data_IF_610143900728
#
_entry.id   IF_610143900728
#
_cell.length_a   1.000
_cell.length_b   1.000
_cell.length_c   1.000
_cell.angle_alpha   90.00
_cell.angle_beta   90.00
_cell.angle_gamma   90.00
#
_symmetry.space_group_name_H-M   'P 1'
#
loop_
_entity.id
_entity.type
_entity.pdbx_description
1 polymer ?
#
# COMPACT_ATOMS: atom_id res chain seq x y z
N UNK A 1 4.80 10.76 15.45
CA UNK A 1 3.83 10.82 15.92
C UNK A 1 2.92 10.04 14.69
N UNK A 2 1.58 9.04 15.38
CA UNK A 2 0.72 8.69 14.33
C UNK A 2 -1.01 8.96 14.50
N UNK A 3 -1.79 8.55 13.21
CA UNK A 3 -3.06 8.80 13.55
C UNK A 3 -3.38 7.40 12.34
N UNK A 4 -4.65 7.22 12.86
CA UNK A 4 -5.07 5.91 11.71
C UNK A 4 -6.89 6.02 11.60
N UNK A 5 -7.77 5.34 10.92
CA UNK A 5 -8.88 5.04 9.96
C UNK A 5 -9.14 4.27 9.33
N UNK A 6 -10.33 4.26 8.59
CA UNK A 6 -10.44 3.04 7.76
C UNK A 6 -10.44 3.63 6.67
N UNK A 7 -10.51 2.88 5.60
CA UNK A 7 -10.75 2.87 4.13
C UNK A 7 -11.67 1.80 3.27
N UNK A 8 -12.87 1.33 3.25
CA UNK A 8 -13.53 0.95 2.15
C UNK A 8 -12.47 0.25 0.95
N UNK A 9 -12.13 -0.60 0.78
CA UNK A 9 -11.76 -1.51 -0.44
C UNK A 9 -12.47 -1.39 -1.57
N UNK A 10 -12.08 -1.57 -2.39
CA UNK A 10 -12.74 -2.23 -3.92
C UNK A 10 -12.26 -3.40 -4.43
N UNK A 11 -11.74 -4.36 -3.50
CA UNK A 11 -11.37 -6.07 -3.58
C UNK A 11 -11.50 -6.69 -2.41
N UNK A 12 -11.64 -7.73 -2.36
CA UNK A 12 -11.87 -8.85 -1.24
C UNK A 12 -11.28 -10.19 -1.55
N UNK A 13 -10.29 -10.89 -0.90
CA UNK A 13 -9.59 -11.91 -1.04
C UNK A 13 -8.66 -12.15 -2.07
N UNK A 14 -7.91 -11.01 -2.48
CA UNK A 14 -7.20 -11.27 -3.56
C UNK A 14 -7.29 -9.53 -4.71
N UNK A 15 -6.45 -9.51 -5.89
CA UNK A 15 -6.60 -8.96 -6.94
C UNK A 15 -6.19 -7.43 -6.39
N UNK A 16 -4.70 -7.54 -5.66
CA UNK A 16 -4.43 -6.02 -4.51
C UNK A 16 -3.84 -5.00 -5.42
N UNK A 17 -3.53 -5.69 -6.93
CA UNK A 17 -3.21 -4.48 -8.04
C UNK A 17 -4.62 -3.33 -8.27
N UNK A 18 -5.69 -3.95 -8.36
CA UNK A 18 -6.81 -3.49 -8.00
C UNK A 18 -7.33 -2.01 -7.28
N UNK A 19 -6.74 -2.68 -6.07
CA UNK A 19 -6.71 -1.57 -4.80
C UNK A 19 -5.75 -0.77 -4.90
N UNK A 20 -4.47 -1.06 -5.14
CA UNK A 20 -3.60 -0.28 -5.28
C UNK A 20 -3.86 0.88 -6.76
N UNK A 21 -4.25 0.60 -7.25
CA UNK A 21 -4.52 1.39 -8.60
C UNK A 21 -5.58 2.33 -7.75
N UNK A 22 -6.53 2.08 -7.75
CA UNK A 22 -7.58 2.79 -6.75
C UNK A 22 -6.99 3.56 -5.85
N UNK A 23 -6.07 3.48 -5.06
CA UNK A 23 -5.52 3.90 -3.84
C UNK A 23 -4.53 5.01 -5.04
N UNK A 24 -3.99 4.81 -5.83
CA UNK A 24 -3.09 5.81 -6.41
C UNK A 24 -2.86 6.35 -7.73
N UNK A 25 -4.94 6.39 -7.50
CA UNK A 25 -5.34 7.45 -9.50
C UNK A 25 -6.63 7.79 -8.97
N UNK A 26 -7.11 8.02 -7.75
CA UNK A 26 -8.27 8.15 -7.21
C UNK A 26 -9.87 7.68 -8.20
N UNK A 27 -9.58 6.67 -8.89
CA UNK A 27 -10.59 6.16 -9.45
C UNK A 27 -11.11 4.72 -8.93
N UNK A 28 -12.44 4.44 -8.46
CA UNK A 28 -12.94 3.27 -7.98
C UNK A 28 -12.38 1.96 -9.08
N UNK A 29 -11.47 2.01 -9.20
CA UNK A 29 -10.89 0.39 -10.25
C UNK A 29 -11.07 -1.36 -9.17
N UNK A 30 -12.78 -1.38 -9.77
CA UNK A 30 -13.05 -2.97 -9.04
C UNK A 30 -13.33 -4.18 -10.05
N UNK A 31 -12.43 -4.34 -11.25
CA UNK A 31 -12.13 -4.90 -12.21
C UNK A 31 -11.79 -4.95 -13.02
N UNK A 32 -10.85 -6.58 -14.08
CA UNK A 32 -9.85 -6.12 -14.72
C UNK A 32 -10.64 -5.23 -15.99
N UNK A 33 -11.48 -5.20 -16.45
CA UNK A 33 -11.78 -3.84 -17.60
C UNK A 33 -11.96 -2.55 -17.10
N UNK A 34 -11.68 -2.24 -15.94
CA UNK A 34 -11.49 -0.68 -15.57
C UNK A 34 -10.24 -0.22 -15.46
N UNK A 35 -9.45 -1.93 -14.95
CA UNK A 35 -7.79 -1.59 -14.86
C UNK A 35 -7.62 -1.49 -16.43
N UNK A 36 -7.56 -1.97 -17.20
CA UNK A 36 -7.13 -1.66 -18.74
C UNK A 36 -7.53 -0.35 -19.11
N UNK A 37 -8.85 -0.33 -18.65
CA UNK A 37 -9.10 1.61 -19.45
C UNK A 37 -8.40 2.25 -18.79
N UNK A 38 -8.15 1.94 -17.23
CA UNK A 38 -7.15 2.73 -16.64
C UNK A 38 -5.71 2.91 -17.16
N UNK A 39 -4.99 2.14 -17.63
CA UNK A 39 -3.74 2.01 -18.24
C UNK A 39 -3.39 2.44 -19.41
N UNK A 40 -4.71 2.56 -20.27
CA UNK A 40 -4.92 3.32 -21.46
C UNK A 40 -5.23 4.65 -21.42
N UNK A 41 -5.60 5.51 -20.35
CA UNK A 41 -5.67 6.84 -19.83
C UNK A 41 -4.51 7.78 -19.62
N UNK A 42 -5.20 8.85 -20.02
CA UNK A 42 -4.06 9.81 -19.74
C UNK A 42 -3.95 10.26 -17.96
N UNK A 43 -4.81 9.32 -16.94
CA UNK A 43 -5.09 9.82 -15.71
C UNK A 43 -3.53 9.58 -14.60
N UNK A 44 -3.12 10.76 -14.25
CA UNK A 44 -1.66 10.51 -13.57
C UNK A 44 -2.13 10.13 -12.38
N UNK A 45 -0.98 9.46 -12.31
CA UNK A 45 -1.10 8.28 -10.67
C UNK A 45 -0.44 9.65 -9.38
N UNK A 46 -0.49 9.12 -8.29
CA UNK A 46 0.25 9.93 -6.85
C UNK A 46 1.71 9.62 -7.78
N UNK A 47 2.44 8.59 -8.39
CA UNK A 47 3.51 8.57 -8.45
C UNK A 47 3.90 9.75 -9.10
N UNK A 48 3.35 9.18 -10.73
CA UNK A 48 3.67 10.17 -11.81
C UNK A 48 3.66 11.64 -10.93
N UNK A 49 2.92 12.21 -10.04
CA UNK A 49 2.84 13.75 -9.79
C UNK A 49 4.01 13.81 -8.74
N UNK A 50 3.99 12.97 -8.23
CA UNK A 50 5.47 13.41 -7.46
C UNK A 50 6.81 13.21 -8.05
N UNK A 51 6.68 12.70 -9.23
CA UNK A 51 7.85 12.63 -10.01
C UNK A 51 7.83 13.71 -10.77
N UNK A 52 6.84 14.37 -11.44
CA UNK A 52 7.12 15.89 -11.88
C UNK A 52 7.20 17.16 -11.09
N UNK A 53 7.10 16.37 -9.39
CA UNK A 53 7.55 17.65 -7.97
C UNK A 53 9.12 16.94 -8.02
N UNK A 54 10.02 16.09 -8.74
CA UNK A 54 11.26 16.14 -8.73
C UNK A 54 11.42 15.06 -7.97
N UNK A 55 10.67 14.28 -7.28
CA UNK A 55 11.07 13.33 -6.45
C UNK A 55 10.95 11.82 -7.59
N UNK A 56 12.06 10.98 -6.48
CA UNK A 56 12.74 9.92 -7.09
C UNK A 56 11.21 8.74 -6.88
N UNK A 57 10.74 8.24 -7.60
CA UNK A 57 9.64 7.33 -7.23
C UNK A 57 9.94 5.93 -7.65
N UNK A 58 9.67 5.08 -6.53
CA UNK A 58 9.68 3.46 -6.65
C UNK A 58 8.32 2.59 -6.35
N UNK A 59 8.81 1.38 -7.18
CA UNK A 59 7.90 -0.16 -6.64
C UNK A 59 9.03 -0.74 -5.99
N UNK A 60 8.58 -1.46 -4.87
CA UNK A 60 9.18 -2.32 -3.99
C UNK A 60 8.18 -3.32 -4.12
N UNK A 61 8.02 -4.21 -4.89
CA UNK A 61 7.01 -5.93 -5.31
C UNK A 61 7.09 -6.88 -5.21
N UNK A 62 7.69 -7.71 -4.07
CA UNK A 62 8.63 -8.79 -4.12
C UNK A 62 7.84 -10.01 -4.79
N UNK A 63 6.37 -9.86 -4.70
CA UNK A 63 5.56 -10.83 -5.60
C UNK A 63 5.55 -10.73 -7.17
N UNK A 64 6.23 -10.03 -7.57
CA UNK A 64 6.37 -9.81 -9.30
C UNK A 64 7.38 -10.04 -9.81
N UNK A 65 7.49 -11.73 -9.95
CA UNK A 65 8.93 -12.68 -10.92
C UNK A 65 8.42 -12.48 -12.27
N UNK A 66 7.51 -12.22 -12.44
CA UNK A 66 7.12 -12.26 -14.77
C UNK A 66 7.46 -10.67 -15.27
N UNK A 67 7.38 -10.76 -15.94
CA UNK A 67 7.34 -9.35 -16.49
C UNK A 67 5.69 -8.41 -16.50
N UNK A 68 5.87 -7.16 -15.56
CA UNK A 68 5.10 -6.72 -15.74
C UNK A 68 4.66 -5.11 -16.55
N UNK A 69 4.32 -5.06 -17.86
CA UNK A 69 3.98 -4.54 -18.49
C UNK A 69 3.50 -3.02 -17.90
N UNK A 70 2.25 -2.74 -17.45
CA UNK A 70 1.50 -2.06 -17.03
C UNK A 70 2.17 -1.53 -15.94
N UNK A 71 3.38 -1.65 -15.41
CA UNK A 71 4.21 -0.47 -14.50
C UNK A 71 4.57 1.09 -15.41
N UNK A 72 4.79 0.64 -16.20
CA UNK A 72 5.17 1.54 -17.42
C UNK A 72 3.73 2.86 -17.26
N UNK A 73 2.84 2.40 -16.87
CA UNK A 73 1.54 3.65 -16.81
C UNK A 73 1.82 4.46 -15.38
N UNK A 74 2.29 4.08 -14.41
CA UNK A 74 2.11 4.15 -12.95
C UNK A 74 3.68 5.13 -12.37
N UNK A 75 4.16 5.33 -13.33
CA UNK A 75 5.22 6.59 -13.31
C UNK A 75 6.41 6.01 -12.15
N UNK A 76 7.07 4.93 -12.19
CA UNK A 76 8.16 5.05 -11.59
C UNK A 76 9.11 5.23 -12.12
N UNK A 77 10.40 5.45 -11.14
CA UNK A 77 11.91 5.66 -11.95
C UNK A 77 12.41 4.23 -11.43
N UNK A 78 12.46 3.92 -10.59
CA UNK A 78 13.44 2.94 -9.94
C UNK A 78 11.61 1.09 -10.03
N UNK A 79 11.99 0.19 -10.10
CA UNK A 79 11.16 -0.77 -9.45
C UNK A 79 12.32 -1.97 -9.28
N UNK A 80 12.17 -2.57 -8.03
CA UNK A 80 12.64 -3.57 -7.36
C UNK A 80 11.53 -4.72 -7.28
N UNK A 81 11.44 -4.85 -8.46
CA UNK A 81 10.99 -7.07 -8.29
C UNK A 81 11.74 -7.74 -7.55
N UNK A 82 11.32 -8.84 -7.17
CA UNK A 82 11.45 -9.80 -6.58
C UNK A 82 13.01 -9.85 -6.94
N UNK A 83 13.38 -10.42 -8.10
CA UNK A 83 14.81 -10.65 -8.34
C UNK A 83 15.89 -9.43 -8.03
N UNK A 84 15.32 -8.15 -7.98
CA UNK A 84 16.54 -6.82 -7.75
C UNK A 84 16.28 -6.87 -6.09
N UNK A 85 15.93 -7.44 -5.21
CA UNK A 85 15.53 -7.04 -4.11
C UNK A 85 17.40 -7.85 -3.37
N UNK A 86 17.91 -8.80 -3.58
CA UNK A 86 18.74 -9.27 -3.82
C UNK A 86 18.39 -10.45 -2.66
N UNK A 87 17.19 -11.15 -2.79
CA UNK A 87 17.33 -12.03 -1.82
C UNK A 87 17.85 -13.63 -2.11
N UNK A 88 18.51 -14.25 -1.43
CA UNK A 88 18.60 -15.68 -1.50
C UNK A 88 18.48 -16.54 -0.86
N UNK A 89 17.93 -16.07 0.30
CA UNK A 89 16.87 -17.16 1.29
C UNK A 89 16.20 -17.86 0.31
N UNK A 90 15.51 -19.17 0.54
CA UNK A 90 14.15 -19.63 0.40
C UNK A 90 13.18 -19.39 0.80
N UNK A 91 11.96 -19.26 -0.51
CA UNK A 91 10.97 -18.71 -0.49
C UNK A 91 9.66 -19.53 0.77
N UNK A 92 8.91 -18.31 1.44
CA UNK A 92 8.13 -19.11 2.05
C UNK A 92 6.60 -19.25 1.46
N UNK A 93 6.91 -20.09 0.81
CA UNK A 93 5.66 -20.96 -0.19
C UNK A 93 5.60 -19.88 -1.77
N UNK A 94 4.17 -19.33 -1.19
CA UNK A 94 4.32 -18.27 -2.68
C UNK A 94 4.97 -17.16 -2.14
N UNK A 95 5.03 -16.73 -0.65
CA UNK A 95 5.89 -15.68 -0.24
C UNK A 95 7.07 -15.71 -0.64
N UNK A 96 7.80 -14.85 -1.90
CA UNK A 96 9.14 -15.11 -1.72
C UNK A 96 10.18 -14.62 -1.11
N UNK A 97 10.11 -13.58 -0.18
CA UNK A 97 10.91 -13.45 0.91
C UNK A 97 9.98 -12.55 2.38
N UNK A 98 10.51 -12.85 3.08
CA UNK A 98 9.86 -11.87 4.65
C UNK A 98 9.74 -10.31 4.58
N UNK A 99 8.92 -9.88 4.69
CA UNK A 99 8.63 -8.01 4.88
C UNK A 99 9.60 -7.39 5.07
N UNK A 100 10.50 -8.16 6.31
CA UNK A 100 11.67 -7.29 6.95
C UNK A 100 12.98 -7.42 5.92
N UNK A 101 13.41 -8.80 5.14
CA UNK A 101 13.77 -8.33 4.51
C UNK A 101 13.93 -7.61 3.26
N UNK A 102 12.39 -7.18 2.59
CA UNK A 102 11.55 -6.06 1.66
C UNK A 102 12.18 -4.71 1.94
N UNK A 103 11.86 -4.51 3.39
CA UNK A 103 11.95 -3.11 3.96
C UNK A 103 13.50 -3.05 3.99
N UNK A 104 14.72 -3.75 4.60
CA UNK A 104 16.30 -3.92 4.67
C UNK A 104 16.52 -3.77 3.19
N UNK A 105 15.86 -4.13 2.11
CA UNK A 105 16.54 -3.89 0.82
C UNK A 105 15.96 -2.31 0.26
N UNK A 106 14.50 -1.80 0.80
CA UNK A 106 14.18 -0.68 -0.06
C UNK A 106 15.53 0.49 0.88
N UNK A 107 15.54 0.25 1.92
CA UNK A 107 16.30 1.39 2.68
C UNK A 107 17.74 0.66 1.88
N UNK A 108 18.62 -0.47 1.87
CA UNK A 108 19.79 -0.11 1.16
C UNK A 108 20.05 0.27 -0.32
N UNK A 109 18.88 -0.07 -1.12
CA UNK A 109 18.86 0.34 -2.98
C UNK A 109 18.14 2.03 -2.88
N UNK A 110 17.61 2.16 -1.92
CA UNK A 110 16.76 3.81 -2.42
C UNK A 110 17.00 4.82 -1.46
N UNK A 111 16.84 4.04 0.27
CA UNK A 111 16.99 5.10 1.11
C UNK A 111 18.72 5.54 1.22
N UNK A 112 19.82 4.85 1.40
CA UNK A 112 21.18 4.94 1.61
C UNK A 112 22.30 5.30 0.63
N UNK A 113 22.23 5.31 -0.46
CA UNK A 113 22.65 6.28 -1.78
C UNK A 113 22.49 7.77 -1.44
N UNK A 114 23.62 8.45 -1.42
CA UNK A 114 23.71 10.03 -1.83
C UNK A 114 24.96 10.55 -2.39
N UNK A 115 24.60 11.93 -2.90
CA UNK A 115 23.07 12.47 -3.01
C UNK A 115 21.94 11.59 -3.38
N UNK A 116 20.55 12.18 -2.96
CA UNK A 116 19.40 11.53 -3.33
C UNK A 116 18.25 12.66 -3.58
N UNK A 117 17.45 12.52 -4.58
CA UNK A 117 16.33 13.20 -4.04
C UNK A 117 15.20 12.63 -3.50
N UNK A 118 14.28 13.49 -2.55
CA UNK A 118 13.43 12.69 -1.67
C UNK A 118 12.54 11.63 -2.46
N UNK A 119 12.39 10.53 -1.86
CA UNK A 119 12.11 9.30 -2.75
C UNK A 119 10.31 8.74 -1.98
N UNK A 120 9.68 8.99 -2.94
CA UNK A 120 7.92 8.12 -3.39
C UNK A 120 7.79 7.21 -3.29
N UNK A 121 7.95 5.90 -2.09
CA UNK A 121 8.07 4.71 -2.56
C UNK A 121 6.74 4.07 -2.50
N UNK A 122 5.78 3.21 -3.16
CA UNK A 122 5.05 1.98 -3.22
C UNK A 122 5.78 1.12 -2.59
N UNK A 123 5.27 0.20 -1.59
CA UNK A 123 5.99 -0.71 -1.12
C UNK A 123 4.65 -2.00 -0.76
N UNK A 124 4.50 -2.80 -1.55
CA UNK A 124 3.76 -4.05 -1.86
C UNK A 124 4.18 -5.12 -0.76
N UNK A 125 4.03 -5.35 0.38
CA UNK A 125 4.66 -6.15 1.56
C UNK A 125 3.76 -7.58 1.14
N UNK A 126 3.99 -8.89 1.16
CA UNK A 126 3.86 -9.67 1.09
C UNK A 126 3.58 -10.65 2.18
N UNK A 127 4.23 -10.31 3.30
CA UNK A 127 4.08 -12.02 4.19
C UNK A 127 2.69 -12.51 4.76
N UNK A 128 1.90 -11.33 4.73
CA UNK A 128 0.50 -12.11 5.43
C UNK A 128 -0.41 -12.30 3.89
N UNK A 129 0.61 -12.42 3.02
CA UNK A 129 -0.45 -13.24 1.64
C UNK A 129 -1.04 -14.76 1.93
N UNK A 130 -1.98 -15.47 1.85
CA UNK A 130 -2.09 -16.55 1.76
C UNK A 130 -0.82 -17.42 0.69
N UNK A 131 0.00 -18.90 2.00
CA UNK A 131 -1.10 -19.27 3.12
C UNK A 131 -1.14 -19.35 3.92
N UNK A 132 -0.77 -18.01 4.86
CA UNK A 132 0.12 -17.81 5.87
C UNK A 132 0.61 -18.85 6.85
N UNK A 133 1.58 -19.56 6.23
CA UNK A 133 2.49 -20.48 6.66
C UNK A 133 3.58 -20.61 5.88
N UNK A 134 4.37 -20.90 6.48
CA UNK A 134 5.47 -20.53 7.67
C UNK A 134 5.67 -19.26 8.21
N UNK A 135 4.90 -18.56 9.28
CA UNK A 135 5.40 -17.11 9.85
C UNK A 135 7.15 -17.09 9.90
N UNK A 136 7.47 -15.93 9.46
CA UNK A 136 8.88 -15.58 9.75
C UNK A 136 9.21 -15.65 11.15
N UNK A 137 10.04 -15.47 11.49
CA UNK A 137 10.39 -14.52 13.04
C UNK A 137 10.88 -13.31 12.68
N UNK A 138 10.93 -12.24 13.52
CA UNK A 138 11.37 -11.01 13.23
C UNK A 138 13.12 -10.97 14.25
N UNK A 139 14.08 -11.16 12.86
CA UNK A 139 15.49 -11.39 13.22
C UNK A 139 16.30 -9.74 13.23
N UNK A 140 17.21 -10.04 13.89
CA UNK A 140 17.76 -8.47 14.35
C UNK A 140 18.26 -7.93 13.06
N UNK A 141 17.89 -6.82 13.00
CA UNK A 141 18.03 -6.62 11.50
C UNK A 141 19.36 -6.15 10.64
N UNK A 142 20.42 -6.19 11.68
CA UNK A 142 21.75 -6.18 11.23
C UNK A 142 22.56 -7.45 10.77
N UNK A 143 21.26 -9.12 10.80
CA UNK A 143 21.86 -10.05 10.79
C UNK A 143 21.38 -10.61 9.12
N UNK A 144 20.44 -9.61 8.50
CA UNK A 144 19.84 -10.16 7.57
C UNK A 144 20.38 -10.86 6.55
N UNK A 145 21.54 -10.21 6.17
CA UNK A 145 22.50 -10.32 5.09
C UNK A 145 21.64 -10.23 3.60
N UNK A 146 21.96 -11.65 2.85
CA UNK A 146 21.51 -11.78 1.66
C UNK A 146 20.32 -12.65 2.31
N UNK A 147 19.46 -12.32 2.90
CA UNK A 147 17.73 -13.26 3.56
C UNK A 147 18.20 -15.04 3.46
N UNK A 148 19.39 -15.56 3.70
CA UNK A 148 19.74 -16.81 3.81
C UNK A 148 19.47 -17.02 4.97
N UNK A 149 19.84 -16.45 6.23
CA UNK A 149 19.30 -16.36 7.49
C UNK A 149 17.52 -17.21 7.87
N UNK A 150 17.05 -17.22 6.83
CA UNK A 150 15.50 -17.23 7.21
C UNK A 150 15.74 -18.81 6.88
N UNK A 151 16.34 -19.38 6.14
CA UNK A 151 16.03 -20.79 5.27
C UNK A 151 15.80 -22.18 6.74
N UNK A 152 15.95 -21.83 7.90
CA UNK A 152 15.68 -22.68 8.86
C UNK A 152 13.89 -22.74 9.18
N UNK A 153 13.72 -21.55 8.72
CA UNK A 153 12.41 -20.97 9.22
C UNK A 153 11.52 -21.11 8.15
N UNK A 154 11.78 -21.12 6.52
CA UNK A 154 11.16 -21.32 5.43
C UNK A 154 10.40 -22.43 5.48
N UNK A 155 11.26 -23.44 5.76
CA UNK A 155 10.30 -24.97 5.32
C UNK A 155 10.18 -25.65 7.55
N UNK A 156 10.14 -24.29 8.00
CA UNK A 156 9.48 -25.11 9.44
C UNK A 156 7.85 -25.23 9.81
N UNK A 157 7.28 -25.75 10.48
CA UNK A 157 5.87 -26.01 11.08
C UNK A 157 5.12 -26.94 9.97
N UNK A 158 3.86 -26.86 9.71
CA UNK A 158 2.94 -27.50 9.04
C UNK A 158 2.79 -26.71 7.57
N UNK A 159 2.96 -28.12 6.76
CA UNK A 159 2.97 -27.54 5.06
C UNK A 159 1.74 -26.90 5.30
N UNK A 160 1.05 -25.98 4.21
CA UNK A 160 0.06 -25.12 3.64
C UNK A 160 -1.36 -26.57 3.75
N UNK A 161 -1.08 -27.61 3.05
CA UNK A 161 -2.17 -28.63 2.79
C UNK A 161 -2.69 -29.55 4.12
N UNK A 162 -2.08 -29.24 5.07
CA UNK A 162 -2.38 -29.55 6.75
C UNK A 162 -2.68 -28.51 7.14
N UNK A 163 -2.43 -27.25 7.25
CA UNK A 163 -2.84 -25.91 7.52
C UNK A 163 -4.44 -25.96 7.36
N UNK A 164 -4.46 -26.24 6.06
CA UNK A 164 -5.98 -25.56 4.99
C UNK A 164 -7.14 -26.31 5.64
N UNK A 165 -6.95 -27.74 6.31
CA UNK A 165 -7.77 -28.72 6.41
C UNK A 165 -8.86 -28.43 7.68
N UNK A 166 -8.18 -27.21 8.03
CA UNK A 166 -8.90 -26.91 9.66
C UNK A 166 -9.10 -25.12 9.32
N UNK A 167 -10.05 -24.95 9.26
CA UNK A 167 -10.31 -23.19 9.19
C UNK A 167 -10.25 -22.48 10.51
N UNK A 168 -10.15 -22.92 11.76
CA UNK A 168 -9.82 -22.48 13.22
C UNK A 168 -8.15 -22.09 12.53
N UNK A 169 -7.05 -23.21 12.18
CA UNK A 169 -5.95 -23.32 12.44
C UNK A 169 -5.49 -21.68 11.18
N UNK A 170 -6.46 -22.18 9.46
CA UNK A 170 -5.75 -21.05 8.92
C UNK A 170 -6.28 -19.58 9.54
N UNK A 171 -7.19 -19.28 10.51
CA UNK A 171 -7.61 -17.58 10.93
C UNK A 171 -6.49 -17.69 11.93
N UNK A 172 -5.73 -18.70 12.80
CA UNK A 172 -4.76 -18.55 13.88
C UNK A 172 -3.70 -18.53 13.10
N UNK A 173 -3.06 -18.84 12.12
CA UNK A 173 -2.30 -18.28 11.09
C UNK A 173 -2.19 -17.11 10.34
N UNK A 174 -3.29 -16.46 9.77
CA UNK A 174 -3.91 -15.43 9.27
C UNK A 174 -3.73 -14.51 10.34
N UNK A 175 -3.73 -14.60 11.57
CA UNK A 175 -3.66 -13.46 12.61
C UNK A 175 -1.91 -13.19 12.89
N UNK A 176 -1.19 -14.44 12.87
CA UNK A 176 0.33 -14.22 13.35
C UNK A 176 0.70 -13.73 12.04
N UNK A 177 0.48 -14.22 10.67
CA UNK A 177 1.17 -13.01 9.75
C UNK A 177 0.69 -12.03 10.04
N UNK A 178 -0.39 -10.96 10.34
CA UNK A 178 -0.62 -9.60 10.55
C UNK A 178 -0.09 -9.06 11.41
N UNK A 179 0.49 -10.21 12.73
CA UNK A 179 1.18 -9.71 13.53
C UNK A 179 2.82 -9.54 13.14
N UNK A 180 3.33 -10.48 12.60
CA UNK A 180 3.99 -10.37 12.05
C UNK A 180 4.52 -9.34 11.28
N UNK A 181 3.51 -8.79 10.12
CA UNK A 181 4.01 -7.75 9.49
C UNK A 181 3.45 -6.44 9.98
N UNK A 182 2.82 -6.11 10.83
CA UNK A 182 2.76 -4.94 11.47
C UNK A 182 4.09 -4.79 12.51
N UNK A 183 4.31 -5.72 13.58
CA UNK A 183 5.90 -5.42 13.85
C UNK A 183 6.70 -4.96 13.22
N UNK A 184 7.03 -5.69 12.04
CA UNK A 184 8.09 -5.40 10.82
C UNK A 184 7.92 -3.76 10.54
N UNK A 185 7.00 -3.67 10.08
CA UNK A 185 6.38 -1.77 10.12
C UNK A 185 6.50 -1.39 11.04
N UNK A 186 6.31 -1.30 12.55
CA UNK A 186 6.43 -1.03 13.49
C UNK A 186 8.06 -0.79 13.81
N UNK A 187 8.64 -1.85 13.41
CA UNK A 187 10.50 -1.85 14.24
C UNK A 187 10.94 -1.02 12.82
N UNK A 188 10.44 -0.84 11.91
CA UNK A 188 11.04 -0.09 10.35
C UNK A 188 10.92 1.25 10.96
N UNK A 189 9.95 1.85 11.30
CA UNK A 189 9.38 2.77 11.80
C UNK A 189 9.94 3.53 13.22
N UNK A 190 10.40 2.79 13.51
CA UNK A 190 10.77 3.12 14.92
C UNK A 190 12.69 3.60 14.16
N UNK A 191 13.21 2.58 13.94
CA UNK A 191 14.36 2.53 13.70
C UNK A 191 14.65 3.94 12.60
N UNK A 192 14.20 4.32 11.63
CA UNK A 192 14.02 5.15 11.06
C UNK A 192 13.59 6.89 11.87
N UNK A 193 13.41 6.74 13.44
CA UNK A 193 13.12 7.67 13.77
C UNK A 193 13.90 9.20 14.38
N UNK A 194 14.93 8.80 13.72
CA UNK A 194 16.30 9.90 13.59
C UNK A 194 15.87 10.57 12.41
N UNK A 195 15.29 9.95 11.25
CA UNK A 195 15.06 10.73 10.09
C UNK A 195 14.13 10.18 9.41
N UNK A 196 12.38 10.16 10.27
CA UNK A 196 11.54 9.99 10.17
C UNK A 196 11.00 9.88 8.73
N UNK A 197 10.50 9.13 7.66
CA UNK A 197 9.92 9.40 6.96
C UNK A 197 7.77 9.47 7.25
N UNK A 198 7.69 10.07 6.15
CA UNK A 198 5.95 9.95 6.24
C UNK A 198 5.65 8.89 5.63
N UNK A 199 5.15 8.02 6.55
CA UNK A 199 4.68 6.16 6.32
C UNK A 199 3.04 6.35 6.42
N UNK A 200 2.68 5.58 4.85
CA UNK A 200 1.11 5.34 4.61
C UNK A 200 0.72 4.31 4.69
N UNK A 201 0.66 3.13 6.10
CA UNK A 201 0.33 1.92 6.13
C UNK A 201 -1.32 1.82 6.17
N UNK A 202 -1.13 0.64 4.84
CA UNK A 202 -2.87 0.41 5.03
C UNK A 202 -3.05 -1.03 4.45
N UNK A 203 -4.11 -1.76 4.50
CA UNK A 203 -4.37 -3.08 4.00
C UNK A 203 -4.82 -2.43 2.72
N UNK A 204 -4.36 -3.56 1.64
CA UNK A 204 -5.11 -3.24 0.23
C UNK A 204 -6.96 -3.98 0.27
N UNK A 205 -6.95 -5.03 0.94
CA UNK A 205 -8.23 -5.42 0.77
C UNK A 205 -8.38 -6.99 2.33
N UNK A 206 -9.71 -6.93 2.67
CA UNK A 206 -10.20 -8.22 3.50
C UNK A 206 -9.57 -9.61 3.07
N UNK A 207 -9.12 -10.44 3.94
CA UNK A 207 -9.07 -11.86 3.25
C UNK A 207 -10.64 -12.80 2.92
N UNK A 208 -10.59 -14.01 2.10
CA UNK A 208 -11.48 -14.21 1.58
C UNK A 208 -12.58 -14.47 3.20
N UNK A 209 -13.84 -14.80 2.48
CA UNK A 209 -15.27 -14.94 3.46
C UNK A 209 -14.94 -15.54 4.66
N UNK A 210 -14.55 -16.96 4.54
CA UNK A 210 -14.03 -18.17 5.55
C UNK A 210 -13.64 -17.32 6.56
N UNK A 211 -12.14 -16.73 6.59
CA UNK A 211 -11.13 -16.46 7.26
C UNK A 211 -11.87 -14.89 8.09
N UNK A 212 -12.58 -14.01 6.81
CA UNK A 212 -12.82 -12.77 7.79
C UNK A 212 -14.57 -13.23 8.36
N UNK A 213 -14.95 -14.07 8.98
CA UNK A 213 -15.70 -14.64 9.03
C UNK A 213 -17.71 -13.48 8.80
N UNK A 214 -17.15 -13.20 7.84
CA UNK A 214 -18.72 -12.93 6.87
C UNK A 214 -18.43 -10.88 7.49
N UNK A 215 -17.34 -10.90 8.21
CA UNK A 215 -17.47 -9.56 8.48
C UNK A 215 -18.15 -8.48 7.26
N UNK A 216 -18.62 -7.45 7.25
CA UNK A 216 -19.81 -7.16 6.06
C UNK A 216 -18.93 -6.32 5.29
N UNK A 217 -17.93 -5.15 5.68
CA UNK A 217 -17.66 -4.47 5.12
C UNK A 217 -16.26 -4.60 4.31
N UNK A 218 -15.94 -3.94 3.47
CA UNK A 218 -14.43 -4.16 2.25
C UNK A 218 -13.47 -3.17 3.45
N UNK A 219 -13.62 -2.62 4.86
CA UNK A 219 -12.71 -1.67 4.93
C UNK A 219 -11.60 -2.18 5.99
N UNK A 220 -10.27 -1.79 5.34
CA UNK A 220 -9.01 -1.78 5.78
C UNK A 220 -8.85 -0.72 6.49
N UNK A 221 -7.59 -1.53 7.48
CA UNK A 221 -7.50 -0.23 8.35
C UNK A 221 -6.32 0.67 7.58
N UNK A 222 -6.25 2.04 8.20
CA UNK A 222 -4.91 2.97 7.33
C UNK A 222 -4.18 3.81 8.68
N UNK A 223 -3.10 3.62 8.77
CA UNK A 223 -2.08 4.26 9.67
C UNK A 223 -1.63 5.20 8.78
N UNK A 224 -1.15 6.52 9.57
CA UNK A 224 0.00 7.62 8.98
C UNK A 224 0.90 7.97 10.07
N UNK A 225 1.93 7.16 9.99
CA UNK A 225 3.41 7.41 10.89
C UNK A 225 4.05 8.22 10.38
N UNK A 226 4.84 9.45 11.04
CA UNK A 226 5.78 10.13 10.74
C UNK A 226 5.45 11.55 11.72
N UNK A 227 6.58 12.22 11.27
CA UNK A 227 6.81 13.77 11.78
C UNK A 227 5.52 14.25 11.99
N UNK A 228 5.78 14.58 13.73
CA UNK A 228 4.67 15.65 14.18
C UNK A 228 3.92 16.77 13.50
N UNK A 229 4.61 17.70 12.53
CA UNK A 229 4.22 18.39 11.80
C UNK A 229 3.12 17.65 10.73
N UNK A 230 3.61 16.86 9.52
CA UNK A 230 3.24 16.04 9.14
C UNK A 230 2.01 15.19 9.50
N UNK A 231 1.86 14.54 10.01
CA UNK A 231 0.86 13.66 10.83
C UNK A 231 0.10 14.53 11.41
N UNK A 232 0.26 16.12 11.64
CA UNK A 232 -0.85 16.79 11.95
C UNK A 232 -1.61 17.60 10.87
N UNK A 233 -1.63 17.46 10.15
CA UNK A 233 -2.02 17.84 8.34
C UNK A 233 -3.18 16.78 8.41
N UNK A 234 -3.40 15.79 9.09
CA UNK A 234 -4.47 14.87 8.59
C UNK A 234 -5.52 14.99 10.18
N UNK A 235 -4.97 15.88 10.79
CA UNK A 235 -6.87 16.26 12.21
C UNK A 235 -7.67 16.36 11.11
N UNK A 236 -8.03 16.94 10.10
CA UNK A 236 -9.35 16.96 9.24
C UNK A 236 -10.36 16.12 8.83
N UNK A 237 -9.06 14.57 8.56
CA UNK A 237 -9.64 13.66 8.50
C UNK A 237 -10.56 12.74 9.16
N UNK A 238 -10.73 13.14 10.07
CA UNK A 238 -11.97 12.54 11.25
C UNK A 238 -11.12 11.12 11.94
N UNK A 239 -9.71 10.75 11.17
CA UNK A 239 -9.14 9.69 12.23
C UNK A 239 -8.64 9.65 13.47
N UNK A 240 -8.49 9.07 14.29
CA UNK A 240 -8.13 8.64 15.73
C UNK A 240 -6.25 8.73 15.70
N UNK A 241 -5.82 9.79 16.79
CA UNK A 241 -4.88 9.98 16.82
C UNK A 241 -4.22 8.46 17.19
N UNK A 242 -3.03 7.57 17.14
CA UNK A 242 -2.55 6.34 17.53
C UNK A 242 -2.44 5.56 16.32
N UNK A 243 -2.40 4.36 16.85
CA UNK A 243 -2.05 3.65 15.91
C UNK A 243 -3.36 2.16 15.69
N UNK A 244 -4.36 2.41 16.46
CA UNK A 244 -5.75 1.59 16.66
C UNK A 244 -6.54 2.60 16.31
N UNK A 245 -7.20 2.54 14.54
CA UNK A 245 -8.55 3.25 14.65
C UNK A 245 -9.88 2.97 15.67
N UNK A 246 -10.32 3.58 15.93
CA UNK A 246 -11.70 3.68 16.67
C UNK A 246 -12.38 2.94 15.90
N UNK A 247 -13.33 1.86 16.13
CA UNK A 247 -14.32 1.07 15.49
C UNK A 247 -15.56 1.53 14.79
N UNK A 248 -15.94 2.95 15.48
CA UNK A 248 -17.12 3.53 15.21
C UNK A 248 -16.63 4.69 14.39
N UNK A 249 -15.12 4.89 13.85
CA UNK A 249 -14.90 6.05 13.13
C UNK A 249 -15.38 5.55 11.29
N UNK A 250 -15.92 6.23 10.50
CA UNK A 250 -16.70 5.72 8.97
C UNK A 250 -14.90 5.49 8.48
N UNK A 251 -15.59 4.64 7.75
CA UNK A 251 -14.52 4.13 6.70
C UNK A 251 -14.70 5.35 5.64
N UNK A 252 -13.75 5.84 4.67
CA UNK A 252 -13.58 6.61 3.42
C UNK A 252 -13.45 5.79 1.99
N UNK A 253 -14.07 5.98 1.32
CA UNK A 253 -13.88 5.11 0.00
C UNK A 253 -12.23 5.38 -0.27
N UNK A 254 -11.95 4.19 -0.69
CA UNK A 254 -10.16 4.06 -1.36
C UNK A 254 -10.07 5.00 -2.35
N UNK A 255 -10.69 4.95 -3.56
CA UNK A 255 -10.89 6.39 -4.56
C UNK A 255 -11.05 7.81 -3.87
N UNK A 256 -11.06 8.26 -3.00
CA UNK A 256 -11.11 9.45 -1.93
C UNK A 256 -10.09 9.68 -1.70
N UNK A 257 -9.31 8.80 -1.07
CA UNK A 257 -7.79 8.88 -0.77
C UNK A 257 -6.83 10.01 -1.47
N UNK A 258 -6.66 9.62 -2.90
CA UNK A 258 -6.10 10.52 -3.73
C UNK A 258 -6.15 11.68 -3.81
N UNK A 259 -7.10 12.50 -4.00
CA UNK A 259 -7.38 13.47 -3.95
C UNK A 259 -7.38 14.43 -2.47
N UNK A 260 -7.72 13.68 -1.49
CA UNK A 260 -7.80 13.99 -0.26
C UNK A 260 -6.32 14.47 -0.01
N UNK A 261 -5.33 13.44 0.39
CA UNK A 261 -4.18 13.35 0.14
C UNK A 261 -3.18 14.51 -0.21
N UNK A 262 -3.71 14.90 -1.80
CA UNK A 262 -3.30 15.90 -2.73
C UNK A 262 -3.58 17.32 -2.24
N UNK A 263 -5.11 17.27 -1.81
CA UNK A 263 -5.26 18.75 -0.97
C UNK A 263 -4.76 18.77 0.48
N UNK A 264 -4.51 17.67 0.82
CA UNK A 264 -3.92 17.97 2.36
C UNK A 264 -2.38 18.32 2.11
N UNK A 265 -1.40 18.19 1.43
CA UNK A 265 -0.68 18.40 0.82
C UNK A 265 -0.24 19.28 -0.46
N UNK A 266 -0.70 19.47 -0.69
CA UNK A 266 -0.97 20.66 -2.21
C UNK A 266 -0.46 22.01 -1.59
N UNK A 267 -0.28 23.01 -3.05
CA UNK A 267 0.24 23.79 -3.04
C UNK A 267 -1.06 24.67 -2.23
N UNK A 268 -1.23 25.78 -1.16
CA UNK A 268 -1.64 26.76 -0.63
C UNK A 268 -2.90 27.14 -1.58
N UNK A 269 -2.90 27.42 -2.58
CA UNK A 269 -3.36 28.12 -3.21
C UNK A 269 -4.73 27.34 -4.24
N UNK A 270 -4.24 25.62 -4.17
CA UNK A 270 -5.54 24.87 -4.83
C UNK A 270 -6.23 24.28 -3.41
N UNK A 271 -5.66 24.53 -2.32
CA UNK A 271 -6.58 24.48 -0.76
C UNK A 271 -7.31 25.46 -0.61
N UNK A 272 -7.11 26.79 -0.96
CA UNK A 272 -7.69 27.83 -0.92
C UNK A 272 -8.82 27.88 -1.93
N UNK A 273 -8.63 27.02 -3.00
CA UNK A 273 -9.43 27.06 -4.26
C UNK A 273 -10.31 26.04 -4.06
N UNK A 274 -10.49 25.00 -3.78
CA UNK A 274 -10.85 23.83 -3.25
C UNK A 274 -11.58 24.32 -2.42
N UNK A 275 -11.68 24.82 -0.89
CA UNK A 275 -12.26 25.71 -0.08
C UNK A 275 -13.36 26.50 -0.35
N UNK A 276 -12.95 27.19 -2.07
CA UNK A 276 -13.92 27.97 -1.96
C UNK A 276 -14.92 27.40 -3.03
N UNK A 277 -15.06 26.55 -3.16
CA UNK A 277 -16.25 25.74 -3.83
C UNK A 277 -16.19 26.48 -5.77
N UNK A 278 -16.75 25.34 -6.26
CA UNK A 278 -17.14 25.87 -7.53
C UNK A 278 -17.72 27.58 -7.69
N UNK A 279 -17.58 28.67 -8.21
CA UNK A 279 -18.57 29.32 -8.41
C UNK A 279 -18.94 28.99 -9.86
N UNK A 280 -20.22 28.24 -10.16
CA UNK A 280 -21.18 28.05 -11.09
C UNK A 280 -22.05 29.52 -11.57
N UNK A 281 -20.86 30.12 -12.59
CA UNK A 281 -21.08 30.73 -13.53
C UNK A 281 -21.75 30.03 -14.90
N UNK A 282 -23.37 30.12 -14.39
CA UNK A 282 -24.11 29.36 -14.96
C UNK A 282 -24.13 30.02 -16.89
N UNK A 283 -23.30 30.14 -17.55
CA UNK A 283 -23.88 30.60 -19.40
C UNK A 283 -24.39 29.20 -19.87
N UNK A 284 -25.61 29.43 -19.67
CA UNK A 284 -26.45 28.31 -20.81
C UNK A 284 -26.09 28.92 -21.67
N UNK A 285 -25.46 28.58 -22.73
CA UNK A 285 -25.20 28.25 -24.46
C UNK A 285 -25.95 27.32 -24.89
N UNK A 286 -27.25 27.47 -25.38
CA UNK A 286 -27.87 26.47 -26.47
C UNK A 286 -27.19 25.75 -27.05
N UNK A 287 -26.97 24.08 -27.19
CA UNK A 287 -26.50 23.35 -27.66
C UNK A 287 -27.73 23.29 -29.46
N UNK A 288 -26.37 23.12 -30.30
CA UNK A 288 -27.01 23.15 -31.75
C UNK A 288 -27.75 21.64 -32.36
N UNK A 289 -29.01 21.31 -32.70
CA UNK A 289 -29.72 20.47 -33.13
C UNK A 289 -28.52 19.57 -33.61
N UNK A 290 -28.54 18.34 -33.40
CA UNK A 290 -27.83 16.94 -33.92
C UNK A 290 -28.07 16.51 -35.56
N UNK A 291 -27.51 16.75 -36.27
CA UNK A 291 -27.38 16.48 -37.97
C UNK A 291 -27.93 14.91 -37.71
N UNK A 292 -28.99 14.48 -38.91
CA UNK A 292 -28.96 13.46 -39.64
C UNK A 292 -28.43 12.72 -40.23
N UNK A 293 -27.58 11.58 -39.74
CA UNK A 293 -26.92 10.16 -40.65
C UNK A 293 -26.98 9.09 -40.06
#
# INVERSE_FOLDING_TARGET
>A
AARSGWLTSTTRGGQSWLAHSTLLTGLRIASDGRYRALVASPRRTLLGLAREAGWHTAAVVPAITLTWRESGYFGYDTILAAADLGYRGKPFNWVTMPDQFTLAAFERRLLDPHPRNPVFAEIALISSHAPWTPIPPVLPWESLGDGAVFDPFATAGDAPEVVWRDPDRVREQFRLSLVYSLTVVGEFAARRAATPPLMIVLGDHQPTGFVAQGYGDDDVPVHVIGPPDLVARFADWGWTPGLVPAPATPAMPMEDFRDRLLTTFGPQAARQAAAAGPEIRARAEPLPAPAQY
#
